data_IF_279004715547
#
_entry.id   IF_279004715547
#
_cell.length_a   1.000
_cell.length_b   1.000
_cell.length_c   1.000
_cell.angle_alpha   90.00
_cell.angle_beta   90.00
_cell.angle_gamma   90.00
#
_symmetry.space_group_name_H-M   'P 1'
#
loop_
_entity.id
_entity.type
_entity.pdbx_description
1 polymer ?
#
# COMPACT_ATOMS: atom_id res chain seq x y z
N UNK A 1 -23.35 6.57 -35.03
CA UNK A 1 -22.38 5.98 -35.30
C UNK A 1 -21.25 7.32 -35.81
N UNK A 2 -20.40 7.78 -34.43
CA UNK A 2 -19.23 8.43 -35.43
C UNK A 2 -18.04 8.55 -34.68
N UNK A 3 -17.25 7.93 -35.13
CA UNK A 3 -15.32 7.64 -34.94
C UNK A 3 -14.89 9.24 -34.56
N UNK A 4 -14.64 8.98 -33.29
CA UNK A 4 -13.49 10.27 -32.69
C UNK A 4 -12.55 9.75 -33.40
N UNK A 5 -11.40 10.45 -34.44
CA UNK A 5 -9.94 9.77 -34.83
C UNK A 5 -9.29 10.84 -33.98
N UNK A 6 -8.68 10.69 -33.30
CA UNK A 6 -7.44 11.25 -32.41
C UNK A 6 -6.37 11.08 -33.03
N UNK A 7 -5.89 12.06 -33.49
CA UNK A 7 -4.38 12.25 -34.35
C UNK A 7 -3.07 12.23 -32.62
N UNK A 8 -1.82 12.06 -33.87
CA UNK A 8 -0.96 11.79 -32.72
C UNK A 8 -0.42 13.18 -32.33
N UNK A 9 -0.21 13.78 -30.82
CA UNK A 9 0.69 14.84 -30.13
C UNK A 9 1.85 14.97 -30.80
N UNK A 10 1.83 16.47 -31.18
CA UNK A 10 3.12 17.00 -31.37
C UNK A 10 3.40 18.20 -29.98
N UNK A 11 4.65 17.23 -30.02
CA UNK A 11 5.28 17.65 -28.42
C UNK A 11 5.22 19.50 -28.71
N UNK A 12 4.42 19.50 -27.39
CA UNK A 12 4.21 21.15 -27.12
C UNK A 12 5.84 21.68 -25.90
N UNK A 13 6.96 22.57 -26.65
CA UNK A 13 7.55 22.67 -25.56
C UNK A 13 7.02 23.57 -24.71
N UNK A 14 7.72 24.00 -23.14
CA UNK A 14 7.23 24.44 -22.60
C UNK A 14 8.22 25.97 -22.35
N UNK A 15 7.73 26.88 -22.02
CA UNK A 15 9.04 28.23 -22.56
C UNK A 15 9.65 28.04 -20.96
N UNK A 16 10.81 28.03 -21.03
CA UNK A 16 11.54 28.54 -19.60
C UNK A 16 11.12 29.51 -19.18
N UNK A 17 10.43 29.73 -17.97
CA UNK A 17 10.31 30.69 -17.03
C UNK A 17 11.78 31.10 -16.65
N UNK A 18 12.40 31.87 -17.04
CA UNK A 18 13.83 32.63 -15.91
C UNK A 18 13.22 33.49 -14.95
N UNK A 19 13.49 33.41 -14.05
CA UNK A 19 13.42 34.56 -12.85
C UNK A 19 14.23 35.61 -13.36
N UNK A 20 13.88 36.88 -13.77
CA UNK A 20 14.80 38.21 -13.17
C UNK A 20 14.00 38.65 -12.24
N UNK A 21 14.04 38.85 -10.93
CA UNK A 21 13.59 39.83 -10.37
C UNK A 21 15.38 40.41 -9.44
N UNK A 22 15.33 41.80 -10.64
CA UNK A 22 15.86 42.79 -9.55
C UNK A 22 14.95 43.68 -8.48
N UNK A 23 15.52 43.52 -7.48
CA UNK A 23 14.77 44.16 -6.02
C UNK A 23 14.78 45.92 -6.61
N UNK A 24 13.94 47.10 -6.03
CA UNK A 24 14.03 48.30 -5.79
C UNK A 24 14.28 48.27 -4.24
N UNK A 25 15.18 49.23 -3.93
CA UNK A 25 15.74 49.54 -2.53
C UNK A 25 14.54 50.63 -1.78
N UNK A 26 14.32 50.61 -1.04
CA UNK A 26 13.52 51.33 0.02
C UNK A 26 12.19 52.21 0.25
N UNK A 27 11.54 51.55 1.17
CA UNK A 27 10.19 52.27 1.56
C UNK A 27 9.52 51.76 2.36
N UNK A 28 9.59 52.51 3.53
CA UNK A 28 8.80 52.12 4.60
C UNK A 28 7.02 51.98 4.66
N UNK A 29 6.60 51.31 4.36
CA UNK A 29 5.15 51.33 3.86
C UNK A 29 4.51 49.71 4.01
N UNK A 30 3.32 49.90 5.35
CA UNK A 30 2.79 48.93 5.66
C UNK A 30 2.12 48.10 4.70
N UNK A 31 3.33 46.76 5.03
CA UNK A 31 2.95 45.49 3.95
C UNK A 31 1.36 45.21 4.28
N UNK A 32 0.49 45.65 2.80
CA UNK A 32 -0.76 45.36 2.43
C UNK A 32 -0.61 43.92 2.58
N UNK A 33 -1.08 42.78 3.21
CA UNK A 33 -0.91 41.31 3.55
C UNK A 33 -2.07 41.43 2.13
N UNK A 34 -1.58 40.75 0.89
CA UNK A 34 -2.14 40.22 0.51
C UNK A 34 -3.26 39.13 -0.04
N UNK A 35 -3.46 39.25 1.25
CA UNK A 35 -4.88 37.94 1.59
C UNK A 35 -5.61 37.52 0.68
N UNK A 36 -4.97 36.61 -0.36
CA UNK A 36 -5.99 35.62 -1.23
C UNK A 36 -7.41 35.15 -0.76
N UNK A 37 -8.34 35.50 -1.07
CA UNK A 37 -9.41 34.77 -0.33
C UNK A 37 -9.39 32.99 -0.46
N UNK A 38 -9.58 32.28 0.56
CA UNK A 38 -9.40 31.20 0.41
C UNK A 38 -10.11 30.30 1.39
N UNK A 39 -10.78 28.84 1.25
CA UNK A 39 -11.42 28.31 1.97
C UNK A 39 -10.49 26.78 2.70
N UNK A 40 -10.18 26.44 3.27
CA UNK A 40 -10.31 25.12 3.49
C UNK A 40 -10.72 23.69 2.61
N UNK A 41 -10.15 23.06 1.88
CA UNK A 41 -10.70 21.91 1.57
C UNK A 41 -10.43 20.39 1.86
N UNK A 42 -11.02 19.81 2.32
CA UNK A 42 -11.16 18.31 2.51
C UNK A 42 -11.48 17.24 1.48
N UNK A 43 -10.61 16.47 1.83
CA UNK A 43 -10.81 15.38 0.31
C UNK A 43 -10.59 13.88 1.12
N UNK A 44 -11.80 13.04 0.81
CA UNK A 44 -12.09 11.44 1.24
C UNK A 44 -11.58 10.63 -0.05
N UNK A 45 -10.76 10.01 0.52
CA UNK A 45 -10.32 9.10 -0.27
C UNK A 45 -10.76 7.24 0.01
N UNK A 46 -10.35 6.71 -1.32
CA UNK A 46 -10.03 5.22 -1.03
C UNK A 46 -8.97 4.77 -1.77
N UNK A 47 -8.11 3.85 -1.29
CA UNK A 47 -7.26 3.04 -2.49
C UNK A 47 -7.53 2.15 -3.24
N UNK A 48 -7.19 1.99 -4.29
CA UNK A 48 -8.02 1.70 -5.61
C UNK A 48 -7.67 0.09 -5.50
N UNK A 49 -8.35 -0.55 -6.46
CA UNK A 49 -7.98 -1.50 -7.12
C UNK A 49 -5.64 -1.39 -7.91
N UNK A 50 -5.82 -0.18 -8.59
CA UNK A 50 -3.83 0.05 -8.93
C UNK A 50 -3.15 0.63 -7.73
N UNK A 51 -4.06 0.49 -6.53
CA UNK A 51 -3.07 0.85 -5.61
C UNK A 51 -2.79 2.16 -4.91
N UNK A 52 -3.80 3.03 -6.24
CA UNK A 52 -4.06 4.82 -5.73
C UNK A 52 -5.28 5.67 -4.80
N UNK A 53 -4.57 6.21 -4.17
CA UNK A 53 -5.41 7.24 -3.32
C UNK A 53 -6.27 7.92 -4.27
N UNK A 54 -7.77 7.29 -4.51
CA UNK A 54 -8.81 7.98 -5.34
C UNK A 54 -9.86 8.86 -4.77
N UNK A 55 -10.27 9.89 -5.15
CA UNK A 55 -12.02 10.52 -4.24
C UNK A 55 -12.04 11.93 -4.86
N UNK A 56 -12.38 12.42 -3.75
CA UNK A 56 -13.06 13.78 -4.29
C UNK A 56 -12.99 14.73 -2.79
N UNK A 57 -12.61 16.07 -2.94
CA UNK A 57 -12.60 17.13 -2.36
C UNK A 57 -13.75 18.00 -2.57
N UNK A 58 -13.66 18.48 -1.03
CA UNK A 58 -14.90 19.39 -0.82
C UNK A 58 -14.96 20.48 0.11
N UNK A 59 -15.56 21.96 0.25
CA UNK A 59 -14.88 22.51 1.61
C UNK A 59 -15.27 21.84 3.25
N UNK A 60 -14.70 22.22 3.59
CA UNK A 60 -14.60 22.22 4.78
C UNK A 60 -15.67 22.44 5.65
N UNK A 61 -16.26 23.19 5.64
CA UNK A 61 -18.10 23.60 6.38
C UNK A 61 -18.97 22.29 5.88
N UNK A 62 -18.38 22.04 5.02
CA UNK A 62 -19.19 20.86 4.69
C UNK A 62 -19.46 19.60 5.28
N UNK A 63 -18.36 19.37 5.67
CA UNK A 63 -17.64 18.28 6.60
C UNK A 63 -18.82 17.38 7.69
N UNK A 64 -19.70 18.59 8.28
CA UNK A 64 -20.94 17.46 9.06
C UNK A 64 -22.04 16.77 8.23
N UNK A 65 -22.06 17.33 6.95
CA UNK A 65 -22.72 16.87 6.16
C UNK A 65 -22.14 15.54 4.83
N UNK A 66 -21.31 16.09 4.88
CA UNK A 66 -20.41 14.23 4.14
C UNK A 66 -19.87 13.27 4.99
N UNK A 67 -19.76 13.45 6.65
CA UNK A 67 -19.76 12.21 7.46
C UNK A 67 -21.00 11.66 6.94
N UNK A 68 -22.31 12.10 6.77
CA UNK A 68 -23.29 11.31 7.20
C UNK A 68 -23.71 10.75 5.30
N UNK A 69 -23.67 11.40 4.63
CA UNK A 69 -23.79 11.45 3.07
C UNK A 69 -22.56 10.98 2.09
N UNK A 70 -21.63 11.16 2.81
CA UNK A 70 -20.37 11.16 1.49
C UNK A 70 -20.66 12.11 0.28
N UNK A 71 -19.55 11.23 -0.58
CA UNK A 71 -19.44 12.38 -1.62
C UNK A 71 -19.98 11.12 -2.69
N UNK A 72 -20.34 11.79 -4.17
CA UNK A 72 -20.96 11.14 -4.85
C UNK A 72 -19.66 10.12 -6.01
N UNK A 73 -19.80 8.73 -5.88
CA UNK A 73 -19.12 8.00 -6.94
C UNK A 73 -19.93 7.17 -8.10
N UNK A 74 -18.55 6.76 -8.76
CA UNK A 74 -18.97 5.96 -9.69
C UNK A 74 -18.71 4.36 -10.09
N UNK A 75 -19.31 3.48 -10.04
CA UNK A 75 -18.91 2.55 -10.31
C UNK A 75 -17.23 2.05 -11.00
N UNK A 76 -17.95 2.91 -12.49
CA UNK A 76 -16.69 2.28 -13.47
C UNK A 76 -15.43 2.94 -13.27
N UNK A 77 -15.55 4.16 -11.62
CA UNK A 77 -14.07 4.75 -11.26
C UNK A 77 -13.18 3.59 -10.71
N UNK A 78 -13.76 1.99 -10.31
CA UNK A 78 -13.05 1.18 -9.96
C UNK A 78 -11.79 0.78 -11.01
N UNK A 79 -11.98 1.02 -12.36
CA UNK A 79 -11.48 0.59 -13.68
C UNK A 79 -11.00 1.07 -13.77
N UNK A 80 -10.83 2.46 -13.10
CA UNK A 80 -9.44 3.87 -13.29
C UNK A 80 -8.06 3.55 -13.58
N UNK A 81 -7.62 3.12 -14.65
CA UNK A 81 -6.18 2.64 -14.72
C UNK A 81 -5.33 3.64 -14.02
N UNK A 82 -3.61 3.14 -14.05
CA UNK A 82 -2.80 3.97 -13.03
C UNK A 82 -2.42 4.93 -14.09
N UNK A 83 -2.94 4.87 -15.67
CA UNK A 83 -1.81 5.33 -16.47
C UNK A 83 -3.47 6.50 -17.16
N UNK A 84 -4.24 6.51 -16.42
CA UNK A 84 -5.41 7.47 -16.37
C UNK A 84 -6.96 7.22 -16.94
N UNK A 85 -7.11 6.41 -18.08
CA UNK A 85 -7.85 5.94 -18.81
C UNK A 85 -9.03 4.75 -17.77
N UNK A 86 -10.34 4.75 -17.78
CA UNK A 86 -10.89 4.28 -17.55
C UNK A 86 -10.61 2.95 -18.56
N UNK A 87 -10.76 1.84 -18.36
CA UNK A 87 -10.86 0.80 -18.91
C UNK A 87 -11.57 -0.37 -19.06
N UNK A 88 -12.35 -1.38 -19.73
CA UNK A 88 -13.50 -1.86 -20.17
C UNK A 88 -14.28 -2.20 -18.85
N UNK A 89 -15.09 -1.76 -18.74
CA UNK A 89 -16.06 -1.81 -17.08
C UNK A 89 -17.16 -2.88 -17.02
N UNK A 90 -17.48 -3.82 -16.02
CA UNK A 90 -18.36 -4.28 -16.07
C UNK A 90 -19.93 -3.33 -15.74
N UNK A 91 -19.43 -2.32 -15.04
CA UNK A 91 -20.30 -1.65 -14.72
C UNK A 91 -21.03 -0.45 -15.87
N UNK A 92 -20.64 0.20 -16.89
CA UNK A 92 -21.06 0.78 -18.01
C UNK A 92 -20.68 2.15 -17.28
N UNK A 93 -22.36 2.69 -18.07
CA UNK A 93 -22.20 3.90 -17.02
C UNK A 93 -23.63 4.32 -15.77
N UNK A 94 -24.19 3.41 -15.67
CA UNK A 94 -24.81 2.97 -14.51
C UNK A 94 -24.14 3.12 -13.18
N UNK A 95 -25.13 3.03 -12.41
CA UNK A 95 -24.43 3.05 -10.82
C UNK A 95 -23.50 4.37 -9.89
N UNK A 96 -24.98 4.13 -9.24
CA UNK A 96 -24.22 6.19 -8.30
C UNK A 96 -24.05 5.12 -6.91
N UNK A 97 -23.02 5.05 -6.49
CA UNK A 97 -21.86 5.05 -4.99
C UNK A 97 -21.89 6.52 -4.30
N UNK A 98 -21.04 6.19 -2.97
CA UNK A 98 -20.83 7.44 -2.32
C UNK A 98 -19.95 6.70 -1.87
N UNK A 99 -18.49 7.67 -1.36
CA UNK A 99 -17.50 7.39 -0.74
C UNK A 99 -18.14 8.39 0.69
N UNK A 100 -18.45 7.36 1.93
CA UNK A 100 -18.71 8.21 2.90
C UNK A 100 -17.23 8.25 4.02
N UNK A 101 -16.61 9.24 4.10
CA UNK A 101 -15.84 9.17 5.60
C UNK A 101 -15.74 8.56 6.56
N UNK A 102 -14.59 8.29 6.57
CA UNK A 102 -14.38 7.33 8.37
C UNK A 102 -13.86 8.24 9.39
N UNK A 103 -13.67 8.97 10.11
CA UNK A 103 -13.60 9.65 11.26
C UNK A 103 -12.82 9.39 12.09
N UNK A 104 -12.48 8.23 12.08
CA UNK A 104 -11.30 7.10 12.65
C UNK A 104 -9.87 6.94 11.97
N UNK A 105 -10.25 7.35 10.71
CA UNK A 105 -9.29 7.56 9.58
C UNK A 105 -9.13 9.22 8.58
N UNK A 106 -9.49 10.29 9.92
CA UNK A 106 -8.82 11.90 9.45
C UNK A 106 -7.41 11.79 9.69
N UNK A 107 -7.13 12.32 8.86
CA UNK A 107 -5.61 12.78 8.90
C UNK A 107 -5.70 14.46 8.42
N UNK A 108 -5.50 15.23 9.13
CA UNK A 108 -4.95 16.68 8.91
C UNK A 108 -3.36 17.19 9.41
N UNK A 109 -2.51 17.63 8.69
CA UNK A 109 -1.39 18.03 8.63
C UNK A 109 -1.10 19.10 8.10
N UNK A 110 -0.60 20.07 9.15
CA UNK A 110 0.01 21.68 8.24
C UNK A 110 1.22 21.49 8.47
N UNK A 111 2.07 21.54 7.36
CA UNK A 111 3.44 21.72 7.46
C UNK A 111 3.65 23.08 7.87
N UNK A 112 3.65 23.69 7.74
CA UNK A 112 3.79 24.90 8.28
C UNK A 112 4.71 25.83 7.60
N UNK A 113 4.56 25.58 6.61
CA UNK A 113 5.21 26.48 5.33
C UNK A 113 4.73 27.42 4.32
N UNK A 114 3.59 27.58 4.74
CA UNK A 114 2.77 28.38 4.15
C UNK A 114 1.43 27.75 3.09
N UNK A 115 1.97 26.53 3.09
CA UNK A 115 1.06 26.03 1.84
C UNK A 115 -0.53 25.49 2.23
N UNK A 116 -0.91 24.90 1.59
CA UNK A 116 -2.57 24.38 2.15
C UNK A 116 -2.15 23.35 2.83
N UNK A 117 -2.94 22.82 3.97
CA UNK A 117 -3.30 22.15 4.81
C UNK A 117 -3.34 20.63 4.37
N UNK A 118 -2.79 19.55 4.40
CA UNK A 118 -2.91 17.94 3.60
C UNK A 118 -3.94 17.84 5.18
N UNK A 119 -5.33 17.99 4.16
CA UNK A 119 -6.67 17.39 5.46
C UNK A 119 -7.76 16.61 4.35
N UNK A 120 -7.43 15.38 4.48
CA UNK A 120 -8.21 14.00 3.69
C UNK A 120 -8.62 12.77 5.02
N UNK A 121 -9.94 12.58 4.23
CA UNK A 121 -10.44 11.24 4.81
C UNK A 121 -10.18 9.82 4.31
N UNK A 122 -9.73 9.02 4.77
CA UNK A 122 -9.96 7.67 4.15
C UNK A 122 -11.39 7.11 4.44
N UNK A 123 -12.16 6.51 3.46
CA UNK A 123 -13.58 6.40 3.79
C UNK A 123 -13.85 4.69 2.54
N UNK A 124 -14.93 4.42 3.09
CA UNK A 124 -15.69 3.68 2.37
C UNK A 124 -16.86 3.81 1.62
N UNK A 125 -16.95 3.22 0.14
CA UNK A 125 -17.61 3.03 -0.82
C UNK A 125 -18.47 2.55 -0.42
N UNK A 126 -20.23 2.99 -0.47
CA UNK A 126 -21.23 2.35 0.30
C UNK A 126 -22.51 2.84 -1.12
N UNK A 127 -23.33 2.20 -1.07
CA UNK A 127 -24.40 1.98 -2.08
C UNK A 127 -25.21 3.19 -1.92
N UNK A 128 -26.09 3.51 -2.39
CA UNK A 128 -27.18 4.93 -1.91
C UNK A 128 -27.82 4.31 -1.17
N UNK A 129 -28.13 3.47 -0.75
CA UNK A 129 -29.20 3.05 0.71
C UNK A 129 -27.98 3.17 1.75
N UNK A 130 -27.05 3.61 1.91
CA UNK A 130 -26.02 2.95 3.10
C UNK A 130 -25.14 1.90 3.10
N UNK A 131 -26.16 0.79 2.64
CA UNK A 131 -25.27 -0.60 2.83
C UNK A 131 -23.57 -0.50 1.86
N UNK A 132 -22.99 -1.80 1.86
CA UNK A 132 -21.59 -1.79 2.20
C UNK A 132 -21.52 -2.53 0.17
N UNK A 133 -20.83 -1.32 -0.37
CA UNK A 133 -20.60 -2.02 -1.78
C UNK A 133 -19.46 -3.02 -1.78
N UNK A 134 -20.00 -3.99 -2.46
CA UNK A 134 -19.21 -5.40 -2.79
C UNK A 134 -17.51 -5.41 -3.54
N UNK A 135 -17.81 -4.12 -3.88
CA UNK A 135 -16.31 -3.82 -4.62
C UNK A 135 -15.43 -3.04 -3.75
N UNK A 136 -15.83 -2.31 -2.43
CA UNK A 136 -14.89 -1.70 -1.75
C UNK A 136 -13.69 -2.27 -1.21
N UNK A 137 -12.52 -1.72 -2.00
CA UNK A 137 -11.37 -2.54 -0.96
C UNK A 137 -11.26 -2.60 0.42
N UNK A 138 -11.78 -1.30 0.86
CA UNK A 138 -11.65 -0.96 2.49
C UNK A 138 -12.65 -1.90 2.83
N UNK A 139 -13.86 -2.51 2.73
CA UNK A 139 -14.92 -3.13 3.02
C UNK A 139 -14.04 -4.60 2.97
N UNK A 140 -13.35 -5.21 1.77
CA UNK A 140 -12.89 -5.92 1.60
C UNK A 140 -11.79 -6.88 3.22
N UNK A 141 -11.45 -5.90 3.42
CA UNK A 141 -10.50 -6.29 5.00
C UNK A 141 -11.48 -5.58 6.09
N UNK A 142 -12.29 -5.02 5.81
CA UNK A 142 -13.25 -5.44 7.13
C UNK A 142 -13.96 -6.72 7.06
N UNK A 143 -14.23 -7.22 6.32
CA UNK A 143 -15.12 -8.89 6.23
C UNK A 143 -13.61 -9.88 6.69
N UNK A 144 -12.87 -9.28 6.25
CA UNK A 144 -11.75 -10.44 6.68
C UNK A 144 -11.37 -9.88 7.84
N UNK A 145 -11.34 -9.26 8.49
CA UNK A 145 -11.07 -9.12 10.01
C UNK A 145 -12.44 -9.53 10.73
N UNK A 146 -13.88 -9.27 10.39
CA UNK A 146 -15.09 -9.78 10.82
C UNK A 146 -14.49 -11.16 11.17
N UNK A 147 -14.25 -12.16 9.40
CA UNK A 147 -14.70 -13.47 9.45
C UNK A 147 -13.05 -14.01 10.61
N UNK A 148 -11.87 -13.16 10.39
CA UNK A 148 -10.84 -14.11 11.48
C UNK A 148 -11.63 -14.04 13.17
N UNK A 149 -12.36 -12.82 13.69
CA UNK A 149 -13.11 -12.66 14.73
C UNK A 149 -14.15 -13.73 14.88
N UNK A 150 -14.80 -13.68 14.13
CA UNK A 150 -15.69 -15.08 14.21
C UNK A 150 -15.59 -16.71 14.17
N UNK A 151 -14.37 -16.63 13.24
CA UNK A 151 -13.63 -18.01 13.15
C UNK A 151 -12.60 -18.29 14.22
N UNK A 152 -12.08 -17.28 15.07
CA UNK A 152 -11.31 -18.17 16.24
C UNK A 152 -11.52 -16.85 17.45
N UNK A 153 -12.38 -16.44 17.45
CA UNK A 153 -12.08 -15.00 18.08
C UNK A 153 -11.04 -14.28 18.34
N UNK A 154 -9.98 -14.08 17.21
CA UNK A 154 -8.40 -13.76 17.17
C UNK A 154 -8.65 -12.32 16.60
N UNK A 155 -7.82 -11.19 16.60
CA UNK A 155 -6.81 -10.51 16.12
C UNK A 155 -6.25 -9.81 15.24
N UNK A 156 -5.86 -9.50 13.89
CA UNK A 156 -4.63 -8.71 13.21
C UNK A 156 -3.82 -7.63 13.61
N UNK A 157 -3.25 -7.85 14.34
CA UNK A 157 -2.36 -6.63 14.65
C UNK A 157 -1.25 -6.55 13.45
N UNK A 158 -1.01 -5.51 12.51
CA UNK A 158 0.41 -5.50 11.89
C UNK A 158 0.41 -4.25 11.15
N UNK A 159 1.78 -4.27 11.35
CA UNK A 159 3.12 -2.80 10.57
C UNK A 159 3.18 -2.91 8.95
N UNK A 160 3.22 -2.11 8.70
CA UNK A 160 3.48 -1.84 6.73
C UNK A 160 5.19 -1.12 7.08
N UNK A 161 6.14 -2.40 6.47
CA UNK A 161 7.36 -1.82 5.86
C UNK A 161 7.43 -1.36 4.62
N UNK A 162 7.96 -0.11 4.08
CA UNK A 162 7.87 0.15 2.79
C UNK A 162 9.07 0.90 2.21
N UNK A 163 9.08 0.76 1.26
CA UNK A 163 10.47 1.29 0.39
C UNK A 163 10.60 2.04 -0.51
N UNK A 164 11.06 2.99 -0.72
CA UNK A 164 10.72 3.98 -1.91
C UNK A 164 12.31 4.53 -2.31
N UNK A 165 12.04 5.56 -3.19
CA UNK A 165 13.55 6.19 -3.69
C UNK A 165 12.75 7.69 -3.69
N UNK A 166 13.82 8.12 -3.44
CA UNK A 166 13.91 9.82 -3.05
C UNK A 166 14.20 10.40 -4.18
N UNK A 167 13.72 11.35 -5.18
CA UNK A 167 14.53 12.16 -5.99
C UNK A 167 14.95 13.32 -5.65
N UNK A 168 14.92 13.49 -4.28
CA UNK A 168 15.97 14.69 -4.12
C UNK A 168 17.25 14.88 -3.46
N UNK A 169 18.06 13.80 -3.93
CA UNK A 169 19.77 13.25 -3.62
C UNK A 169 20.24 12.91 -4.79
N UNK A 170 21.46 12.76 -5.22
CA UNK A 170 22.15 12.31 -6.14
C UNK A 170 22.96 10.92 -5.28
N UNK A 171 23.04 9.63 -6.28
CA UNK A 171 23.44 8.77 -5.83
C UNK A 171 25.29 9.06 -5.64
N UNK A 172 25.49 8.07 -4.98
CA UNK A 172 27.00 7.62 -4.83
C UNK A 172 27.21 6.81 -4.48
N UNK A 173 28.76 6.18 -4.52
CA UNK A 173 29.30 5.03 -4.05
C UNK A 173 29.32 4.64 -2.66
N UNK A 174 28.80 3.53 -2.24
CA UNK A 174 29.31 3.05 -0.71
C UNK A 174 28.19 4.35 0.40
N UNK A 175 26.32 4.47 -0.52
CA UNK A 175 25.51 5.19 -0.08
C UNK A 175 24.39 3.89 0.51
N UNK A 176 24.55 2.58 0.74
CA UNK A 176 24.18 1.34 1.35
C UNK A 176 23.93 1.71 2.69
N UNK A 177 23.47 1.72 3.50
CA UNK A 177 23.03 1.85 4.99
C UNK A 177 23.81 3.23 5.41
N UNK A 178 24.23 3.79 4.93
CA UNK A 178 25.76 4.87 4.87
C UNK A 178 25.14 6.45 5.85
N UNK A 179 25.14 6.76 6.69
CA UNK A 179 25.16 7.86 7.86
C UNK A 179 25.17 8.83 6.75
N UNK A 180 26.47 9.06 5.54
CA UNK A 180 25.95 10.05 4.18
C UNK A 180 25.31 9.85 3.41
N UNK A 181 24.39 9.02 3.03
CA UNK A 181 23.29 8.97 2.22
C UNK A 181 22.15 9.58 3.60
N UNK A 182 21.99 9.00 4.45
CA UNK A 182 20.81 9.66 5.50
C UNK A 182 21.10 11.07 5.71
N UNK A 183 22.11 11.97 5.77
CA UNK A 183 22.16 13.12 6.06
C UNK A 183 21.61 13.77 4.75
N UNK A 184 21.80 13.13 3.65
CA UNK A 184 21.88 14.00 2.43
C UNK A 184 20.27 14.05 1.78
N UNK A 185 19.57 12.77 2.33
CA UNK A 185 18.41 13.91 2.36
C UNK A 185 17.70 15.00 3.10
N UNK A 186 18.57 15.80 3.80
CA UNK A 186 18.23 16.80 4.12
C UNK A 186 16.94 16.97 5.23
N UNK A 187 16.01 17.68 4.52
CA UNK A 187 15.05 18.07 5.82
C UNK A 187 13.82 16.90 5.28
N UNK A 188 13.66 16.72 4.31
CA UNK A 188 12.78 15.76 3.65
C UNK A 188 12.75 14.54 5.11
N UNK A 189 13.26 13.53 5.06
CA UNK A 189 13.09 13.02 6.12
C UNK A 189 12.24 13.55 7.45
N UNK A 190 13.26 14.58 7.96
CA UNK A 190 12.49 15.05 9.01
C UNK A 190 11.36 15.53 9.11
N UNK A 191 10.78 16.30 7.67
CA UNK A 191 9.44 16.77 7.34
C UNK A 191 8.21 15.60 7.71
N UNK A 192 8.72 14.50 6.97
CA UNK A 192 8.21 12.99 6.61
C UNK A 192 8.08 12.81 7.91
N UNK A 193 8.69 12.64 9.06
CA UNK A 193 8.51 12.04 10.01
C UNK A 193 7.63 12.78 10.43
N UNK A 194 7.55 13.77 10.83
CA UNK A 194 6.79 14.82 11.68
C UNK A 194 5.05 14.87 11.02
N UNK A 195 5.45 14.45 9.49
CA UNK A 195 4.03 14.59 9.16
C UNK A 195 3.13 13.02 9.20
N UNK A 196 3.83 12.21 9.42
CA UNK A 196 3.68 10.65 9.89
C UNK A 196 3.10 10.99 11.21
N UNK A 197 3.26 11.20 12.20
CA UNK A 197 3.57 11.79 13.52
C UNK A 197 2.29 12.39 13.69
N UNK A 198 2.09 13.75 13.17
CA UNK A 198 0.92 14.47 13.13
C UNK A 198 -0.33 13.61 12.75
N UNK A 199 -0.21 12.76 11.42
CA UNK A 199 -1.22 12.34 10.52
C UNK A 199 -1.63 11.06 11.51
N UNK A 200 -1.03 10.60 13.10
CA UNK A 200 -1.21 9.94 13.86
C UNK A 200 -0.61 8.54 13.21
N UNK A 201 -0.28 8.61 12.48
CA UNK A 201 0.82 7.00 12.08
C UNK A 201 2.72 7.28 12.81
N UNK A 202 2.24 6.61 14.05
CA UNK A 202 3.73 6.82 14.84
C UNK A 202 4.98 5.79 14.42
N UNK A 203 5.86 6.77 13.30
CA UNK A 203 7.01 6.07 12.69
C UNK A 203 7.86 4.88 13.71
N UNK A 204 8.92 4.24 13.05
CA UNK A 204 9.40 3.57 13.82
C UNK A 204 11.13 3.87 13.56
N UNK A 205 11.09 3.40 12.31
CA UNK A 205 12.15 3.86 11.99
C UNK A 205 12.39 4.42 10.76
N UNK A 206 13.46 5.06 10.14
CA UNK A 206 13.53 5.63 8.90
C UNK A 206 15.25 5.33 8.42
N UNK A 207 15.30 4.92 7.60
CA UNK A 207 16.93 4.57 7.13
C UNK A 207 16.73 4.98 5.31
N UNK A 208 18.21 4.89 5.05
CA UNK A 208 18.86 4.79 3.69
C UNK A 208 19.07 3.45 3.21
N UNK A 209 18.42 2.79 2.43
CA UNK A 209 18.33 1.47 2.40
C UNK A 209 19.78 1.03 1.00
N UNK A 210 19.46 0.08 0.57
CA UNK A 210 20.35 -0.77 0.31
C UNK A 210 20.42 -0.32 -1.24
N UNK A 211 19.52 -0.10 -2.24
CA UNK A 211 19.52 0.63 -3.19
C UNK A 211 19.69 2.25 -3.52
N UNK A 212 20.55 2.95 -4.44
CA UNK A 212 20.89 4.21 -4.32
C UNK A 212 19.46 5.12 -3.98
N UNK A 213 19.92 6.00 -3.70
CA UNK A 213 18.83 7.18 -3.56
C UNK A 213 17.35 6.19 -2.77
N UNK A 214 17.70 5.20 -2.47
CA UNK A 214 15.68 3.99 -1.60
C UNK A 214 16.39 4.21 -0.08
N UNK A 215 14.84 4.78 0.46
CA UNK A 215 14.93 4.68 1.84
C UNK A 215 13.40 3.90 2.26
N UNK A 216 13.98 3.08 3.31
CA UNK A 216 12.65 2.61 3.73
C UNK A 216 12.18 3.46 5.08
N UNK A 217 10.72 2.96 5.35
CA UNK A 217 10.00 4.11 6.97
C UNK A 217 9.37 2.48 7.34
N UNK A 218 9.36 2.08 8.52
CA UNK A 218 8.41 1.31 9.37
C UNK A 218 7.61 2.33 10.32
N UNK A 219 6.75 1.31 10.62
CA UNK A 219 5.54 2.18 11.93
C UNK A 219 5.28 1.07 12.54
N UNK A 220 4.78 2.13 13.72
CA UNK A 220 4.43 1.06 14.87
C UNK A 220 3.29 0.15 14.55
N UNK A 221 2.63 -0.95 14.95
CA UNK A 221 1.95 -1.94 14.92
C UNK A 221 0.75 -1.31 14.96
N UNK A 222 -0.71 -1.61 14.53
CA UNK A 222 -1.68 -1.66 14.21
C UNK A 222 -2.77 -2.47 14.85
N UNK A 223 -4.25 -2.35 15.16
CA UNK A 223 -5.43 -3.29 14.19
C UNK A 223 -5.42 -3.55 12.72
N UNK A 224 -5.53 -4.22 12.02
CA UNK A 224 -5.55 -4.68 10.77
C UNK A 224 -5.88 -3.21 9.65
N UNK A 225 -6.60 -2.41 10.00
CA UNK A 225 -7.51 -2.16 9.72
C UNK A 225 -6.84 -0.32 8.80
N UNK A 226 -6.61 0.13 10.62
CA UNK A 226 -6.09 0.85 10.98
C UNK A 226 -4.47 1.03 10.32
N UNK A 227 -3.71 -0.01 10.57
CA UNK A 227 -2.06 -0.92 10.04
C UNK A 227 -2.58 -0.29 8.52
N UNK A 228 -3.52 -0.67 7.42
CA UNK A 228 -3.52 -0.81 6.13
C UNK A 228 -4.16 1.16 5.81
N UNK A 229 -4.92 1.59 6.79
CA UNK A 229 -5.27 2.85 6.44
C UNK A 229 -4.03 3.82 6.54
N UNK A 230 -3.02 3.61 7.73
CA UNK A 230 -1.59 3.89 8.08
C UNK A 230 -0.34 3.75 6.50
N UNK A 231 -0.72 2.42 6.03
CA UNK A 231 0.09 1.91 4.51
C UNK A 231 -0.35 3.26 3.64
N UNK A 232 -1.46 3.72 3.25
CA UNK A 232 -1.78 4.86 2.83
C UNK A 232 -1.34 6.16 2.77
N UNK A 233 -1.82 6.48 4.15
CA UNK A 233 -1.30 7.82 5.07
C UNK A 233 0.55 7.62 4.77
N UNK A 234 1.45 6.99 4.98
CA UNK A 234 2.60 7.04 4.80
C UNK A 234 3.12 7.25 3.51
N UNK A 235 2.65 6.84 2.23
CA UNK A 235 2.59 7.03 1.01
C UNK A 235 2.66 8.35 0.68
N UNK A 236 1.11 9.09 1.05
CA UNK A 236 0.32 9.93 0.81
C UNK A 236 1.74 11.11 1.53
N UNK A 237 2.11 11.18 2.90
CA UNK A 237 2.97 11.55 3.68
C UNK A 237 4.06 11.89 3.18
N UNK A 238 4.98 11.01 2.44
CA UNK A 238 5.74 11.14 1.69
C UNK A 238 6.02 11.76 0.24
N UNK A 239 4.89 11.53 -0.18
CA UNK A 239 4.75 12.22 -1.50
C UNK A 239 4.16 14.03 -0.91
N UNK A 240 3.53 14.62 -0.27
CA UNK A 240 3.54 15.41 0.37
C UNK A 240 4.82 16.21 0.89
N UNK A 241 5.82 15.38 1.73
CA UNK A 241 6.68 15.78 1.84
C UNK A 241 7.54 16.18 0.92
N UNK A 242 7.95 15.48 0.05
CA UNK A 242 8.95 15.77 -1.03
C UNK A 242 8.32 16.25 -1.88
N UNK A 243 6.82 16.75 -2.22
CA UNK A 243 6.51 17.72 -3.27
C UNK A 243 6.49 19.51 -2.65
N UNK A 244 6.95 19.48 -1.46
CA UNK A 244 6.87 20.81 -1.00
C UNK A 244 8.34 21.41 -1.21
N UNK A 245 9.31 20.18 -1.20
CA UNK A 245 10.74 20.19 -1.12
C UNK A 245 11.00 20.41 -2.84
N UNK A 246 10.13 20.21 -3.87
CA UNK A 246 9.78 20.41 -5.36
C UNK A 246 10.71 18.81 -5.89
N UNK A 247 10.41 17.76 -5.03
CA UNK A 247 10.74 16.59 -5.32
C UNK A 247 9.74 15.39 -5.64
N UNK A 248 9.92 14.68 -6.13
CA UNK A 248 9.25 12.93 -5.77
C UNK A 248 9.71 11.83 -4.84
N UNK A 249 9.06 11.14 -4.72
CA UNK A 249 9.59 9.68 -4.06
C UNK A 249 8.83 8.80 -5.05
N UNK A 250 8.92 7.54 -5.00
CA UNK A 250 8.76 6.97 -6.03
C UNK A 250 8.56 4.95 -5.60
N UNK A 251 7.33 5.05 -5.37
CA UNK A 251 7.28 3.24 -4.52
C UNK A 251 6.69 2.72 -5.57
N UNK A 252 7.25 2.66 -6.89
CA UNK A 252 7.07 1.63 -7.57
C UNK A 252 8.30 0.16 -7.70
N UNK A 253 7.54 -0.94 -7.43
CA UNK A 253 7.82 -2.18 -6.92
C UNK A 253 9.32 -2.27 -7.62
N UNK A 254 9.49 -1.64 -9.16
CA UNK A 254 10.85 -1.95 -9.58
C UNK A 254 11.13 -0.36 -10.14
N UNK A 255 11.82 0.00 -9.74
CA UNK A 255 11.74 1.45 -10.59
C UNK A 255 12.88 1.62 -11.88
N UNK A 256 13.78 0.64 -11.69
CA UNK A 256 14.44 0.50 -12.87
C UNK A 256 15.25 -0.71 -13.25
N UNK A 257 15.73 -1.43 -13.76
CA UNK A 257 15.42 -3.17 -14.12
C UNK A 257 17.36 -3.48 -13.27
N UNK A 258 18.09 -2.67 -13.04
CA UNK A 258 19.51 -2.75 -12.86
C UNK A 258 19.74 -2.90 -11.12
N UNK A 259 18.44 -1.89 -10.89
CA UNK A 259 18.59 -1.71 -9.15
C UNK A 259 17.80 -3.11 -8.42
N UNK A 260 17.97 -2.70 -7.12
CA UNK A 260 17.08 -3.21 -6.28
C UNK A 260 15.67 -2.63 -6.83
N UNK A 261 14.48 -3.72 -5.99
CA UNK A 261 12.75 -3.58 -6.13
C UNK A 261 12.85 -2.86 -4.53
N UNK A 262 11.75 -2.03 -4.56
CA UNK A 262 11.08 -1.03 -3.53
C UNK A 262 9.82 -2.56 -2.93
N UNK A 263 9.92 -2.78 -2.18
CA UNK A 263 8.84 -4.24 -1.22
C UNK A 263 8.00 -3.45 -0.08
N UNK A 264 6.92 -4.10 0.16
CA UNK A 264 6.63 -3.43 1.36
C UNK A 264 6.23 -4.73 2.00
N UNK A 265 6.81 -4.96 3.09
CA UNK A 265 6.61 -5.68 3.99
C UNK A 265 5.68 -5.68 5.19
N UNK A 266 4.92 -6.82 5.10
CA UNK A 266 4.02 -7.18 6.39
C UNK A 266 4.04 -7.31 7.61
N UNK A 267 4.29 -7.02 8.46
CA UNK A 267 4.87 -7.64 9.93
C UNK A 267 3.61 -8.10 10.83
N UNK A 268 3.35 -9.16 11.14
CA UNK A 268 2.20 -9.06 11.75
C UNK A 268 1.83 -10.40 12.75
N UNK A 269 0.91 -10.04 14.24
CA UNK A 269 0.74 -10.85 15.02
C UNK A 269 -0.74 -11.17 15.22
N UNK A 270 -0.76 -12.52 16.03
CA UNK A 270 -2.42 -12.75 16.47
C UNK A 270 -2.55 -12.43 17.91
N UNK A 271 -3.59 -11.47 18.07
CA UNK A 271 -4.04 -11.26 19.26
C UNK A 271 -5.02 -11.88 20.04
N UNK A 272 -4.98 -12.21 21.27
CA UNK A 272 -6.74 -12.66 21.89
C UNK A 272 -7.77 -11.66 21.87
N UNK A 273 -9.02 -11.20 22.19
CA UNK A 273 -9.99 -9.99 22.13
C UNK A 273 -9.70 -9.56 23.55
N UNK A 274 -9.01 -9.72 24.28
CA UNK A 274 -8.19 -9.12 25.15
C UNK A 274 -6.81 -8.59 25.28
N UNK A 275 -6.26 -8.73 23.97
CA UNK A 275 -5.09 -7.81 23.77
C UNK A 275 -3.80 -8.69 23.64
N UNK A 276 -3.87 -9.97 24.30
CA UNK A 276 -2.77 -11.12 24.49
C UNK A 276 -2.18 -11.70 23.30
N UNK A 277 -1.02 -12.28 23.27
CA UNK A 277 -0.77 -12.47 21.82
C UNK A 277 -1.13 -14.16 21.93
N UNK A 278 -1.54 -14.33 20.74
CA UNK A 278 -1.96 -15.63 20.43
C UNK A 278 -1.42 -16.10 19.00
N UNK A 279 0.21 -15.62 18.74
CA UNK A 279 1.04 -16.09 17.49
C UNK A 279 1.83 -16.77 18.45
N UNK A 280 2.83 -16.81 19.72
CA UNK A 280 3.53 -17.32 20.02
C UNK A 280 3.35 -18.54 21.21
N UNK A 281 3.76 -19.63 20.90
CA UNK A 281 3.89 -20.69 22.13
C UNK A 281 5.30 -21.37 21.64
N UNK A 282 6.03 -21.21 23.33
CA UNK A 282 7.81 -22.02 23.35
C UNK A 282 7.02 -23.17 23.01
N UNK A 283 7.77 -24.04 22.50
CA UNK A 283 8.34 -25.44 22.30
C UNK A 283 7.28 -25.94 21.42
N UNK A 284 6.08 -25.37 20.85
CA UNK A 284 5.41 -25.84 19.36
C UNK A 284 6.16 -25.94 18.07
N UNK A 285 5.72 -26.03 16.90
CA UNK A 285 6.47 -25.94 15.58
C UNK A 285 6.84 -24.95 15.30
N UNK A 286 8.05 -24.44 14.75
CA UNK A 286 8.41 -23.05 14.74
C UNK A 286 8.41 -22.01 15.93
N UNK A 287 8.08 -22.10 17.24
CA UNK A 287 7.04 -21.56 18.35
C UNK A 287 6.06 -20.68 18.15
N UNK A 288 5.12 -21.29 16.93
CA UNK A 288 4.03 -20.93 16.59
C UNK A 288 3.12 -21.32 17.31
N UNK A 289 1.86 -21.12 18.14
CA UNK A 289 0.54 -21.23 19.02
C UNK A 289 -0.21 -22.43 17.58
N UNK A 290 -0.79 -22.76 18.02
CA UNK A 290 -1.77 -23.90 16.93
C UNK A 290 -2.70 -22.97 16.26
N UNK A 291 -3.62 -21.82 16.42
CA UNK A 291 -4.05 -21.16 15.66
C UNK A 291 -2.92 -20.28 14.75
N UNK A 292 -2.03 -20.05 14.99
CA UNK A 292 -1.29 -19.06 14.22
C UNK A 292 -0.52 -19.94 13.61
N UNK A 293 0.07 -21.60 13.63
CA UNK A 293 0.54 -22.39 12.77
C UNK A 293 -0.82 -22.72 11.47
N UNK A 294 -1.98 -22.76 11.82
CA UNK A 294 -3.14 -22.90 10.96
C UNK A 294 -3.42 -21.42 10.17
N UNK A 295 -3.43 -20.50 10.74
CA UNK A 295 -3.00 -19.40 10.16
C UNK A 295 -2.26 -19.26 8.91
N UNK A 296 -1.14 -19.49 9.11
CA UNK A 296 0.16 -19.09 8.30
C UNK A 296 0.36 -20.04 7.30
N UNK A 297 0.15 -21.55 7.40
CA UNK A 297 -0.41 -22.91 6.59
C UNK A 297 -1.35 -22.49 5.58
N UNK A 298 -2.79 -21.81 5.75
CA UNK A 298 -3.51 -21.36 5.27
C UNK A 298 -2.98 -20.11 3.90
N UNK A 299 -2.18 -18.92 4.56
CA UNK A 299 -1.59 -18.24 3.89
C UNK A 299 -0.52 -18.61 2.87
N UNK A 300 0.20 -19.69 2.95
CA UNK A 300 1.16 -20.55 2.30
C UNK A 300 0.42 -21.69 1.06
N UNK A 301 -0.81 -21.98 1.36
CA UNK A 301 -1.59 -22.59 0.84
C UNK A 301 -2.06 -21.93 -0.57
N UNK A 302 -2.91 -20.36 -0.52
CA UNK A 302 -3.49 -19.56 -0.87
C UNK A 302 -2.69 -18.82 -1.83
N UNK A 303 -0.92 -18.64 -1.21
CA UNK A 303 -0.09 -17.99 -1.72
C UNK A 303 0.28 -17.56 -3.20
N UNK A 304 0.32 -18.92 -3.83
CA UNK A 304 -0.21 -18.39 -5.96
C UNK A 304 -1.52 -17.64 -6.17
N UNK A 305 -2.44 -18.00 -5.72
CA UNK A 305 -3.71 -16.65 -5.86
C UNK A 305 -3.43 -15.68 -5.33
N UNK A 306 -2.79 -15.68 -4.01
CA UNK A 306 -2.69 -13.96 -3.41
C UNK A 306 -1.68 -13.35 -4.10
N UNK A 307 -0.44 -13.98 -4.75
CA UNK A 307 -0.01 -13.19 -5.52
C UNK A 307 -0.21 -12.17 -6.49
N UNK A 308 -1.64 -12.46 -6.99
CA UNK A 308 -2.18 -11.96 -8.19
C UNK A 308 -2.55 -10.22 -6.97
N UNK A 309 -2.86 -10.53 -5.92
CA UNK A 309 -3.78 -9.31 -5.16
C UNK A 309 -2.10 -8.77 -3.75
N UNK A 310 -0.93 -9.53 -3.79
CA UNK A 310 0.40 -8.40 -3.06
C UNK A 310 1.31 -8.23 -3.65
N UNK A 311 1.25 -8.48 -5.30
CA UNK A 311 2.54 -8.46 -6.54
C UNK A 311 1.03 -7.92 -7.41
N UNK A 312 0.14 -6.95 -7.48
CA UNK A 312 -0.32 -6.93 -8.49
C UNK A 312 -0.20 -6.26 -10.13
N UNK A 313 0.87 -6.26 -10.05
CA UNK A 313 1.07 -5.12 -11.25
C UNK A 313 2.36 -6.55 -12.15
N UNK A 314 2.44 -5.84 -13.80
CA UNK A 314 3.18 -6.61 -14.12
C UNK A 314 5.10 -6.43 -13.88
N UNK A 315 5.24 -5.07 -13.19
CA UNK A 315 6.23 -4.70 -12.93
C UNK A 315 6.96 -5.09 -11.21
N UNK A 316 5.90 -5.63 -10.86
CA UNK A 316 5.90 -6.35 -9.57
C UNK A 316 7.04 -8.11 -9.74
N UNK A 317 6.95 -8.87 -10.42
CA UNK A 317 7.48 -9.59 -11.29
C UNK A 317 8.80 -9.17 -11.31
N UNK A 318 9.12 -8.12 -12.10
CA UNK A 318 10.67 -7.48 -12.19
C UNK A 318 11.51 -7.32 -10.49
N UNK A 319 11.27 -7.39 -9.43
CA UNK A 319 11.22 -7.46 -7.99
C UNK A 319 11.40 -8.91 -7.47
N UNK A 320 10.44 -9.91 -7.70
CA UNK A 320 10.56 -11.09 -7.47
C UNK A 320 11.04 -12.49 -8.09
N UNK A 321 12.42 -12.03 -8.18
CA UNK A 321 13.31 -12.77 -8.80
C UNK A 321 14.77 -13.28 -7.60
N UNK A 322 15.28 -14.28 -8.37
CA UNK A 322 16.29 -14.99 -7.36
C UNK A 322 17.57 -13.62 -7.01
N UNK A 323 18.59 -13.72 -6.02
CA UNK A 323 19.27 -12.63 -5.69
C UNK A 323 18.84 -11.18 -5.77
N UNK A 324 17.61 -11.29 -5.51
CA UNK A 324 17.13 -9.53 -5.61
C UNK A 324 16.87 -8.96 -4.05
N UNK A 325 17.27 -10.17 -2.96
CA UNK A 325 16.57 -10.13 -1.56
C UNK A 325 14.86 -9.86 -1.72
N UNK A 326 14.39 -10.58 -2.27
CA UNK A 326 12.89 -11.02 -2.40
C UNK A 326 12.71 -12.47 -2.60
N UNK A 327 10.82 -12.60 -2.19
CA UNK A 327 10.83 -14.07 -2.02
C UNK A 327 10.74 -14.63 -3.02
N UNK A 328 10.98 -15.72 -3.44
CA UNK A 328 11.10 -16.31 -4.95
C UNK A 328 10.32 -18.04 -5.22
N UNK A 329 9.63 -18.47 -3.63
CA UNK A 329 9.39 -19.62 -3.01
C UNK A 329 8.64 -19.47 -1.91
N UNK A 330 7.71 -20.19 -1.92
CA UNK A 330 6.43 -20.47 -1.01
C UNK A 330 7.10 -21.09 0.31
N UNK A 331 7.47 -20.24 1.34
CA UNK A 331 8.00 -20.83 2.69
C UNK A 331 7.62 -20.09 4.41
N UNK A 332 8.03 -21.02 4.90
CA UNK A 332 7.97 -19.91 6.28
C UNK A 332 9.45 -20.45 6.97
N UNK A 333 10.31 -19.59 7.07
CA UNK A 333 11.61 -19.54 7.46
C UNK A 333 11.92 -18.70 8.13
N UNK A 334 12.60 -19.03 9.83
CA UNK A 334 13.11 -18.56 10.71
C UNK A 334 14.53 -17.15 10.21
N UNK A 335 14.09 -16.03 10.16
CA UNK A 335 14.92 -15.52 9.94
C UNK A 335 15.93 -15.35 8.84
N UNK A 336 15.34 -15.58 7.77
CA UNK A 336 15.44 -15.80 6.43
C UNK A 336 15.22 -14.42 5.36
N UNK A 337 15.61 -13.50 5.06
CA UNK A 337 15.10 -12.35 4.34
C UNK A 337 14.75 -12.94 2.89
N UNK A 338 15.43 -13.61 2.31
CA UNK A 338 14.37 -14.40 1.08
C UNK A 338 13.11 -15.13 1.16
N UNK A 339 12.98 -15.75 2.48
CA UNK A 339 11.46 -16.03 3.06
C UNK A 339 9.91 -15.22 2.50
N UNK A 340 9.15 -16.29 1.89
CA UNK A 340 7.45 -15.34 1.59
C UNK A 340 6.99 -14.87 3.02
N UNK A 341 6.68 -16.34 4.07
CA UNK A 341 6.95 -15.51 5.29
C UNK A 341 8.30 -15.96 6.29
N UNK A 342 8.84 -14.87 7.29
CA UNK A 342 9.87 -14.79 7.66
C UNK A 342 9.26 -14.94 9.27
N UNK A 343 9.58 -15.73 10.06
CA UNK A 343 10.36 -15.59 11.67
C UNK A 343 10.85 -14.55 12.26
N UNK A 344 10.89 -13.14 12.42
CA UNK A 344 11.45 -12.29 12.56
C UNK A 344 12.04 -12.66 14.26
N UNK A 345 13.68 -12.15 14.38
CA UNK A 345 14.32 -12.27 15.50
C UNK A 345 13.68 -11.80 16.37
N UNK A 346 13.65 -11.96 18.04
CA UNK A 346 13.57 -11.38 18.74
C UNK A 346 14.69 -10.69 19.25
N UNK A 347 15.04 -9.47 19.75
CA UNK A 347 15.68 -8.47 20.43
C UNK A 347 15.81 -8.25 21.80
N UNK A 348 16.51 -8.13 21.94
CA UNK A 348 17.01 -7.66 23.93
C UNK A 348 15.95 -8.46 24.89
N UNK A 349 15.03 -9.47 24.56
CA UNK A 349 14.45 -9.60 25.07
C UNK A 349 14.59 -10.22 26.72
N UNK A 350 14.68 -9.54 28.07
CA UNK A 350 15.21 -10.56 28.92
C UNK A 350 13.99 -11.46 29.99
N UNK A 351 12.88 -11.01 29.62
CA UNK A 351 11.63 -12.20 29.74
C UNK A 351 11.13 -12.86 28.87
N UNK A 352 10.46 -14.36 29.34
CA UNK A 352 9.16 -14.93 28.25
C UNK A 352 8.71 -14.35 27.79
N UNK A 353 7.69 -13.01 28.80
CA UNK A 353 6.38 -12.66 28.13
C UNK A 353 6.83 -11.34 27.32
N UNK A 354 7.99 -11.25 27.32
CA UNK A 354 8.71 -9.68 26.40
C UNK A 354 8.91 -10.60 25.05
N UNK A 355 9.90 -11.65 24.77
CA UNK A 355 9.66 -12.86 23.64
C UNK A 355 8.52 -12.86 22.89
N UNK A 356 7.51 -13.31 23.71
CA UNK A 356 5.88 -13.67 23.26
C UNK A 356 5.23 -12.10 23.01
N UNK A 357 5.49 -10.80 23.13
CA UNK A 357 5.47 -9.68 22.69
C UNK A 357 5.72 -9.62 21.76
N UNK A 358 7.12 -9.46 21.52
CA UNK A 358 7.67 -8.91 20.16
C UNK A 358 7.89 -10.24 19.03
N UNK A 359 7.35 -11.68 19.41
CA UNK A 359 7.29 -12.30 17.91
C UNK A 359 6.16 -12.56 17.22
N UNK A 360 6.10 -11.93 16.00
CA UNK A 360 5.68 -11.64 14.93
C UNK A 360 6.57 -12.46 14.07
N UNK A 361 5.07 -12.35 12.74
CA UNK A 361 5.68 -13.06 11.70
C UNK A 361 5.92 -11.55 10.52
N UNK A 362 6.70 -11.79 9.34
CA UNK A 362 6.70 -10.26 8.19
C UNK A 362 6.26 -11.68 6.62
N UNK A 363 5.02 -10.98 6.41
CA UNK A 363 4.94 -11.30 5.02
C UNK A 363 5.90 -10.80 3.82
N UNK A 364 6.58 -11.24 2.91
CA UNK A 364 7.63 -10.02 2.09
C UNK A 364 7.28 -10.24 1.00
N UNK A 365 6.25 -11.06 0.13
CA UNK A 365 6.02 -11.05 -1.38
C UNK A 365 4.49 -10.35 -1.67
N UNK A 366 4.91 -9.01 -1.13
CA UNK A 366 4.17 -7.32 -1.75
C UNK A 366 4.73 -6.28 -1.61
N UNK A 367 4.14 -5.87 -2.32
CA UNK A 367 4.74 -3.97 -2.78
C UNK A 367 3.56 -3.42 -2.98
N UNK A 368 4.09 -1.78 -2.88
CA UNK A 368 3.26 -0.79 -3.02
C UNK A 368 2.12 -0.49 -3.97
N UNK A 369 2.27 -1.28 -5.35
CA UNK A 369 1.58 -1.49 -6.44
C UNK A 369 0.12 -1.90 -5.80
N UNK A 370 0.30 -2.56 -4.59
CA UNK A 370 -0.98 -3.26 -4.31
C UNK A 370 -1.86 -2.80 -3.33
N UNK A 371 -3.16 -2.45 -3.26
CA UNK A 371 -4.11 -1.84 -2.23
C UNK A 371 -4.10 -2.37 -1.24
N UNK A 372 -2.92 -1.82 -0.02
CA UNK A 372 -3.39 -1.90 1.43
C UNK A 372 -4.19 -3.10 1.84
N UNK A 373 -5.71 -2.64 1.32
CA UNK A 373 -6.96 -3.74 2.18
C UNK A 373 -6.72 -4.97 1.28
N UNK A 374 -6.88 -4.87 -0.20
CA UNK A 374 -7.15 -5.88 -0.80
C UNK A 374 -5.76 -6.83 -0.11
N UNK A 375 -4.34 -6.63 0.09
CA UNK A 375 -3.29 -7.23 0.04
C UNK A 375 -3.55 -7.82 1.89
N UNK A 376 -3.75 -6.83 2.33
CA UNK A 376 -4.00 -7.44 4.59
C UNK A 376 -5.18 -8.11 4.15
N UNK A 377 -6.06 -8.18 3.69
CA UNK A 377 -7.29 -8.43 3.68
C UNK A 377 -7.73 -10.38 3.10
N UNK A 378 -6.84 -10.19 1.85
CA UNK A 378 -6.54 -11.34 1.18
C UNK A 378 -5.67 -12.33 2.36
N UNK A 379 -4.33 -11.70 2.58
CA UNK A 379 -4.01 -12.41 4.40
C UNK A 379 -4.63 -13.22 4.91
N UNK A 380 -5.11 -12.05 5.31
CA UNK A 380 -6.64 -12.44 6.17
C UNK A 380 -7.49 -13.79 5.86
N UNK A 381 -7.65 -13.49 5.08
CA UNK A 381 -8.75 -14.34 4.38
C UNK A 381 -8.15 -16.16 4.37
N UNK A 382 -7.14 -15.98 3.52
CA UNK A 382 -6.38 -17.13 3.57
C UNK A 382 -5.78 -17.67 4.85
N UNK A 383 -5.41 -16.69 6.31
CA UNK A 383 -5.79 -17.69 7.32
C UNK A 383 -6.53 -17.76 7.54
N UNK A 384 -7.78 -17.41 7.94
CA UNK A 384 -9.28 -17.83 8.52
C UNK A 384 -9.27 -18.95 7.73
N UNK A 385 -9.37 -19.25 6.29
CA UNK A 385 -9.46 -20.82 5.87
C UNK A 385 -8.62 -21.66 6.46
N UNK A 386 -7.00 -21.35 6.46
CA UNK A 386 -5.94 -22.67 7.04
C UNK A 386 -6.54 -22.91 8.68
N UNK A 387 -7.50 -21.89 8.93
CA UNK A 387 -8.15 -22.09 10.83
C UNK A 387 -8.74 -23.16 10.49
N UNK A 388 -10.07 -22.65 9.70
CA UNK A 388 -10.95 -23.63 9.67
C UNK A 388 -11.24 -24.95 8.85
N UNK A 389 -9.93 -25.29 8.25
CA UNK A 389 -9.72 -26.39 7.93
C UNK A 389 -8.33 -27.00 8.45
N UNK A 390 -8.03 -26.33 9.95
CA UNK A 390 -6.78 -26.46 10.53
C UNK A 390 -5.76 -27.37 9.50
N UNK A 391 -5.22 -26.52 8.72
CA UNK A 391 -4.05 -26.81 7.59
C UNK A 391 -3.04 -26.84 8.99
N UNK A 392 -2.02 -28.25 8.43
CA UNK A 392 -0.46 -28.26 9.10
C UNK A 392 0.07 -27.47 8.15
N UNK A 393 1.61 -26.57 9.23
CA UNK A 393 2.38 -26.03 8.57
C UNK A 393 2.78 -27.43 7.75
N UNK A 394 3.98 -26.66 6.31
CA UNK A 394 4.36 -27.85 5.28
C UNK A 394 5.36 -28.63 6.25
N UNK A 395 5.56 -29.79 5.94
CA UNK A 395 6.76 -30.67 6.65
C UNK A 395 8.08 -30.14 6.80
N UNK A 396 9.27 -29.92 7.45
CA UNK A 396 10.06 -29.81 7.92
C UNK A 396 11.09 -30.62 6.60
N UNK A 397 11.85 -29.86 6.01
CA UNK A 397 12.33 -29.97 4.74
C UNK A 397 12.10 -30.36 3.34
N UNK A 398 10.31 -30.44 3.63
CA UNK A 398 9.56 -30.09 2.10
C UNK A 398 9.97 -29.54 0.68
N UNK A 399 10.25 -29.28 -0.14
CA UNK A 399 10.29 -28.54 -1.28
C UNK A 399 9.37 -27.60 -1.21
N UNK A 400 10.01 -26.43 -1.19
CA UNK A 400 9.28 -25.00 -1.10
C UNK A 400 8.41 -24.72 -2.50
N UNK A 401 7.21 -24.96 -2.77
CA UNK A 401 6.89 -24.28 -4.60
C UNK A 401 7.24 -23.20 -4.62
N UNK A 402 7.39 -23.04 -6.12
CA UNK A 402 8.09 -21.68 -6.32
C UNK A 402 6.30 -20.44 -6.26
N UNK A 403 6.49 -19.17 -6.66
CA UNK A 403 5.83 -18.27 -6.74
C UNK A 403 5.48 -18.14 -7.91
N UNK A 404 4.21 -17.45 -8.16
CA UNK A 404 4.20 -17.00 -9.80
C UNK A 404 4.94 -16.31 -10.33
N UNK A 405 5.23 -16.36 -11.27
CA UNK A 405 6.57 -15.69 -12.15
C UNK A 405 6.24 -14.43 -12.85
N UNK A 406 4.29 -14.48 -13.24
CA UNK A 406 4.49 -13.22 -13.61
C UNK A 406 2.86 -13.04 -13.64
N UNK A 407 2.29 -11.67 -13.88
CA UNK A 407 1.30 -11.41 -13.16
C UNK A 407 -0.32 -12.18 -14.30
N UNK A 408 -0.45 -12.43 -15.19
CA UNK A 408 -1.24 -13.13 -15.73
C UNK A 408 -1.38 -14.87 -15.06
N UNK A 409 0.35 -15.39 -14.86
CA UNK A 409 0.11 -16.62 -14.19
C UNK A 409 -0.78 -16.39 -12.85
N UNK A 410 -0.68 -15.39 -12.21
CA UNK A 410 -0.89 -15.14 -10.56
C UNK A 410 -2.20 -15.13 -10.64
N UNK A 411 -2.85 -13.86 -11.33
CA UNK A 411 -4.26 -14.46 -12.38
C UNK A 411 -5.13 -15.51 -12.45
N UNK A 412 -4.07 -16.26 -13.24
CA UNK A 412 -5.20 -17.70 -13.54
C UNK A 412 -4.40 -18.44 -12.12
N UNK A 413 -3.80 -18.64 -11.71
CA UNK A 413 -3.97 -19.25 -10.06
C UNK A 413 -5.05 -18.82 -9.14
N UNK A 414 -5.42 -16.98 -9.31
CA UNK A 414 -6.36 -16.67 -8.60
C UNK A 414 -7.50 -17.48 -8.64
N UNK A 415 -7.67 -16.89 -10.03
CA UNK A 415 -9.52 -17.64 -11.12
C UNK A 415 -9.70 -19.29 -10.88
N UNK A 416 -8.33 -20.00 -10.50
CA UNK A 416 -8.85 -21.52 -10.25
C UNK A 416 -8.61 -21.79 -8.49
N UNK A 417 -8.56 -20.58 -7.97
CA UNK A 417 -8.76 -21.60 -6.08
C UNK A 417 -10.07 -20.79 -5.79
N UNK A 418 -10.73 -21.16 -6.21
CA UNK A 418 -12.33 -21.08 -5.28
C UNK A 418 -12.97 -20.41 -4.30
N UNK A 419 -11.63 -20.90 -3.38
CA UNK A 419 -11.64 -20.28 -2.18
C UNK A 419 -11.41 -18.57 -2.15
N UNK A 420 -10.25 -18.39 -2.84
CA UNK A 420 -9.55 -17.18 -2.53
C UNK A 420 -10.67 -16.38 -3.79
N UNK A 421 -10.80 -17.04 -4.52
CA UNK A 421 -11.96 -16.00 -5.66
C UNK A 421 -13.35 -15.64 -5.05
N UNK A 422 -13.82 -16.52 -3.97
CA UNK A 422 -14.82 -16.62 -2.83
C UNK A 422 -14.67 -15.46 -1.94
N UNK A 423 -13.67 -14.50 -1.61
CA UNK A 423 -13.46 -13.88 -1.04
C UNK A 423 -13.77 -12.50 -1.06
N UNK A 424 -13.84 -12.59 -2.56
CA UNK A 424 -14.27 -11.02 -4.04
C UNK A 424 -15.86 -10.68 -3.36
N UNK A 425 -16.81 -11.68 -4.16
CA UNK A 425 -17.87 -11.42 -4.34
C UNK A 425 -17.57 -11.65 -6.05
N UNK A 426 -18.77 -11.81 -6.54
CA UNK A 426 -18.75 -12.04 -8.12
C UNK A 426 -18.62 -10.79 -8.90
N UNK A 427 -19.18 -9.67 -8.67
CA UNK A 427 -18.96 -8.68 -9.18
C UNK A 427 -17.40 -8.28 -8.75
N UNK A 428 -17.02 -7.90 -7.66
CA UNK A 428 -15.66 -7.45 -7.43
C UNK A 428 -14.42 -8.35 -8.41
N UNK A 429 -14.72 -9.76 -7.71
CA UNK A 429 -13.95 -10.55 -8.82
C UNK A 429 -13.42 -10.74 -10.55
N UNK A 430 -14.88 -9.89 -10.87
CA UNK A 430 -14.68 -10.11 -12.30
C UNK A 430 -13.97 -8.50 -12.86
N UNK A 431 -14.50 -7.23 -12.14
CA UNK A 431 -13.69 -6.98 -12.24
C UNK A 431 -12.29 -6.01 -11.69
N UNK A 432 -11.89 -6.93 -10.93
CA UNK A 432 -10.24 -7.41 -10.59
C UNK A 432 -9.60 -7.91 -11.64
N UNK A 433 -10.36 -9.23 -11.99
CA UNK A 433 -9.09 -10.70 -12.94
C UNK A 433 -9.41 -9.67 -14.59
N UNK A 434 -10.72 -8.57 -14.91
CA UNK A 434 -10.72 -7.99 -16.10
C UNK A 434 -9.26 -6.51 -15.78
N UNK A 435 -9.13 -5.64 -15.00
CA UNK A 435 -8.48 -5.09 -14.52
C UNK A 435 -7.38 -5.19 -14.90
N UNK A 436 -6.87 -6.16 -14.37
CA UNK A 436 -5.52 -6.97 -14.14
C UNK A 436 -4.88 -7.51 -15.66
N UNK A 437 -5.80 -7.95 -15.92
CA UNK A 437 -5.93 -8.37 -17.23
C UNK A 437 -5.44 -7.72 -18.31
N UNK A 438 -6.31 -6.77 -18.66
CA UNK A 438 -5.53 -5.37 -19.37
C UNK A 438 -4.47 -4.46 -19.22
N UNK A 439 -4.32 -4.28 -17.49
CA UNK A 439 -2.84 -3.89 -17.41
C UNK A 439 -1.87 -5.11 -18.00
N UNK A 440 -1.57 -5.98 -17.61
CA UNK A 440 -0.86 -6.94 -18.10
C UNK A 440 -0.55 -6.62 -20.01
N UNK A 441 -1.99 -6.82 -20.53
CA UNK A 441 -1.91 -6.79 -22.05
C UNK A 441 -1.34 -5.82 -22.93
N UNK A 442 -1.63 -4.10 -22.02
CA UNK A 442 -1.33 -3.09 -22.53
C UNK A 442 0.11 -2.74 -22.31
N UNK A 443 0.62 -3.48 -21.59
CA UNK A 443 2.52 -3.59 -21.07
C UNK A 443 2.76 -4.61 -21.87
N UNK A 444 2.44 -5.64 -22.28
CA UNK A 444 2.95 -6.36 -22.85
C UNK A 444 4.63 -6.47 -24.03
N UNK A 445 4.20 -5.43 -24.50
CA UNK A 445 5.40 -5.75 -25.17
C UNK A 445 6.55 -4.31 -24.92
N UNK A 446 6.61 -4.15 -23.99
CA UNK A 446 7.31 -3.07 -23.05
C UNK A 446 8.67 -3.78 -22.60
N UNK A 447 9.93 -3.58 -23.07
CA UNK A 447 10.75 -3.53 -22.45
C UNK A 447 10.78 -3.38 -21.03
N UNK A 448 11.95 -4.45 -20.52
CA UNK A 448 12.07 -4.19 -18.93
C UNK A 448 11.91 -2.71 -18.50
N UNK A 449 13.14 -1.80 -19.06
CA UNK A 449 13.70 -0.51 -18.58
C UNK A 449 12.32 0.41 -18.97
N UNK A 450 11.28 0.45 -20.05
CA UNK A 450 10.64 1.01 -20.33
C UNK A 450 9.02 0.25 -19.21
N UNK A 451 9.22 -0.73 -18.69
CA UNK A 451 7.72 -0.85 -18.19
C UNK A 451 8.47 -0.59 -16.56
N UNK A 452 9.79 -0.65 -16.25
CA UNK A 452 10.03 -0.07 -14.68
C UNK A 452 9.90 1.77 -15.00
N UNK A 453 10.26 2.46 -16.11
CA UNK A 453 10.50 3.75 -16.42
C UNK A 453 8.70 4.25 -16.45
N UNK A 454 7.71 3.56 -16.97
CA UNK A 454 6.17 3.51 -17.27
C UNK A 454 5.30 3.52 -15.70
N UNK A 455 6.20 2.95 -14.77
CA UNK A 455 5.78 2.68 -13.24
C UNK A 455 6.22 3.25 -12.21
N UNK A 456 7.34 4.11 -12.69
CA UNK A 456 8.18 5.30 -11.69
C UNK A 456 7.26 6.69 -11.50
N UNK A 457 6.70 6.21 -12.65
CA UNK A 457 6.07 7.73 -13.12
C UNK A 457 4.29 7.73 -12.39
N UNK A 458 3.76 6.39 -11.58
CA UNK A 458 2.75 6.41 -11.14
C UNK A 458 3.19 5.94 -9.84
N UNK A 459 3.80 5.08 -9.25
CA UNK A 459 3.84 4.92 -8.04
C UNK A 459 4.81 5.48 -7.35
#
# INVERSE_FOLDING_TARGET
MGRVRWAPDKAVALPHLTPALSAPKGGEGAEAENSMIGEELIFVATCDIAGLARGKGFPARELPLRLVKGVGWTGSNLMMSPFGPIWDTPFGTAGDFMIVPDPAAEVRVDFADGSAIEHFFLGDIRNTDGSAWECCPRDFLRRAVRQLEEAASLRLIAAFEQEFLYTGISERPGDAYALAAFRRQGTFGETFIAALRAAGAAPDTFLAEYGPRQFEVTVMPQPALTAADHAVVTREMARAAAYRLGHRVIFSPKPDPELVGNGVHIHMSLVDMAGGSATHMPGEPMDLSKPAQHFFAGVLHHMPAICAITAPSPVSYLRLVPNAWAPTVIDLVRQDRGATLRICPVFAAATPAEITRQFHVEFRAADAAASPYLALGAVIFAGVDGIRRALPLPAAGAAAPSLPRSLPEALDRLAADETAAGWFGPTHLDAYLRFKRIEAEKVAGLSPAELCARYAEVY
#
